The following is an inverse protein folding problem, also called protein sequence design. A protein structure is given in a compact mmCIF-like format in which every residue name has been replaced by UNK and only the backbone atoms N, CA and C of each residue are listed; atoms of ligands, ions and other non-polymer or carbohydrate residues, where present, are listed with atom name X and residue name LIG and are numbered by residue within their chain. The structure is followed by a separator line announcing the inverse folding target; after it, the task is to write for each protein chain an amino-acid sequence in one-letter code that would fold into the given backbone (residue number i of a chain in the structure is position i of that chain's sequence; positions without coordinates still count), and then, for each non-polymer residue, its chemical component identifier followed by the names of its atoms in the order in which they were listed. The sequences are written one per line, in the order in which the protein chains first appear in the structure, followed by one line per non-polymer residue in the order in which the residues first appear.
data_IF_984302621488
#
_entry.id   IF_984302621488
#
_cell.length_a   1.000
_cell.length_b   1.000
_cell.length_c   1.000
_cell.angle_alpha   90.00
_cell.angle_beta   90.00
_cell.angle_gamma   90.00
#
_symmetry.space_group_name_H-M   'P 1'
#
loop_
_entity.id
_entity.type
_entity.pdbx_description
1 polymer ?
#
# COMPACT_ATOMS: atom_id res chain seq x y z
N UNK A 1 -10.36 3.88 1.08
CA UNK A 1 -9.20 3.13 1.89
C UNK A 1 -8.58 2.52 0.27
N UNK A 2 -7.52 2.42 0.44
CA UNK A 2 -6.17 2.32 0.29
C UNK A 2 -6.02 0.40 0.55
N UNK A 3 -6.22 -0.83 -0.75
CA UNK A 3 -5.19 -1.65 -0.35
C UNK A 3 -4.11 -1.96 -1.41
N UNK A 4 -2.87 -2.18 -0.78
CA UNK A 4 -2.04 -2.54 -1.68
C UNK A 4 -1.38 -4.29 -1.47
N UNK A 5 -0.64 -4.39 -2.27
CA UNK A 5 -0.16 -5.70 -2.25
C UNK A 5 1.91 -6.06 -2.39
N UNK A 6 2.19 -6.30 -2.07
CA UNK A 6 3.59 -6.81 -2.79
C UNK A 6 3.80 -7.83 -3.35
N UNK A 7 4.22 -8.28 -4.83
CA UNK A 7 4.44 -9.38 -5.75
C UNK A 7 4.84 -10.35 -4.93
N UNK A 8 3.87 -11.55 -5.07
CA UNK A 8 5.02 -12.37 -4.51
C UNK A 8 4.91 -13.25 -5.70
N UNK A 9 5.86 -14.06 -5.98
CA UNK A 9 6.07 -14.54 -7.25
C UNK A 9 5.97 -16.17 -6.93
N UNK A 10 5.48 -16.82 -5.56
CA UNK A 10 6.15 -18.19 -5.73
C UNK A 10 4.86 -18.64 -4.96
N UNK A 11 4.61 -20.06 -5.23
CA UNK A 11 3.74 -20.82 -4.47
C UNK A 11 3.25 -20.83 -3.09
N UNK A 12 5.08 -21.45 -2.53
CA UNK A 12 4.90 -21.05 -1.04
C UNK A 12 5.10 -19.93 -0.13
N UNK A 13 4.83 -18.77 -0.75
CA UNK A 13 4.90 -17.37 0.31
C UNK A 13 4.00 -17.37 1.20
N UNK A 14 5.02 -16.80 2.69
CA UNK A 14 3.75 -16.48 3.17
C UNK A 14 3.14 -15.05 3.04
N UNK A 15 1.81 -15.18 3.56
CA UNK A 15 1.16 -13.67 3.68
C UNK A 15 0.52 -13.12 4.81
N UNK A 16 0.94 -11.94 4.75
CA UNK A 16 0.90 -11.00 5.99
C UNK A 16 -0.46 -10.41 5.45
N UNK A 17 -1.55 -9.62 6.17
CA UNK A 17 -2.60 -8.42 6.25
C UNK A 17 -2.17 -7.95 7.35
N UNK A 18 -1.92 -6.66 6.55
CA UNK A 18 -1.66 -5.29 7.86
C UNK A 18 -2.85 -4.12 7.88
N UNK A 19 -3.59 -3.91 8.81
CA UNK A 19 -4.80 -3.69 9.07
C UNK A 19 -4.30 -1.89 9.40
N UNK A 20 -4.32 -1.04 8.82
CA UNK A 20 -3.66 0.40 9.10
C UNK A 20 -2.47 0.94 9.77
N UNK A 21 -1.29 -0.07 9.87
CA UNK A 21 -0.43 -0.35 10.50
C UNK A 21 0.50 0.99 11.05
N UNK A 22 0.14 2.40 10.23
CA UNK A 22 0.23 3.57 10.42
C UNK A 22 -0.40 4.74 11.41
N UNK A 23 -1.79 4.00 11.30
CA UNK A 23 -2.82 4.88 12.60
C UNK A 23 -2.20 4.86 13.76
N UNK A 24 -2.58 6.43 14.15
CA UNK A 24 -2.18 6.78 15.17
C UNK A 24 -0.36 7.37 15.40
N UNK A 25 0.49 6.71 14.72
CA UNK A 25 1.72 7.23 14.54
C UNK A 25 2.58 8.32 14.33
N UNK A 26 3.26 9.19 14.88
CA UNK A 26 3.85 9.93 14.50
C UNK A 26 4.81 10.04 13.01
N UNK A 27 4.76 10.72 12.46
CA UNK A 27 5.56 11.13 11.05
C UNK A 27 7.08 9.95 11.21
N UNK A 28 7.80 10.27 12.17
CA UNK A 28 8.83 9.11 12.41
C UNK A 28 8.55 7.79 12.19
N UNK A 29 8.20 7.29 13.27
CA UNK A 29 7.24 5.97 13.12
C UNK A 29 6.66 5.93 12.44
N UNK A 30 5.80 6.53 11.42
CA UNK A 30 5.28 6.38 10.28
C UNK A 30 6.35 5.50 9.03
N UNK A 31 7.16 6.43 9.14
CA UNK A 31 8.66 6.03 8.12
C UNK A 31 9.30 4.53 8.89
N UNK A 32 9.47 4.39 10.01
CA UNK A 32 9.79 3.06 10.56
C UNK A 32 8.81 2.04 10.09
N UNK A 33 7.94 1.93 10.02
CA UNK A 33 6.55 1.30 9.59
C UNK A 33 7.03 0.15 8.85
N UNK A 34 6.95 1.78 7.66
CA UNK A 34 7.16 1.46 6.24
C UNK A 34 8.75 0.83 5.98
N UNK A 35 9.06 0.84 6.13
CA UNK A 35 10.71 0.61 6.36
C UNK A 35 11.00 -0.54 6.42
N UNK A 36 10.39 -1.02 7.73
CA UNK A 36 9.84 -2.73 7.98
C UNK A 36 8.81 -3.09 7.38
N UNK A 37 7.66 -2.82 6.56
CA UNK A 37 7.01 -3.83 5.51
C UNK A 37 7.89 -3.81 4.08
N UNK A 38 8.64 -2.95 3.78
CA UNK A 38 9.40 -3.27 2.96
C UNK A 38 10.42 -4.59 3.25
N UNK A 39 11.06 -4.23 4.17
CA UNK A 39 12.06 -5.39 5.18
C UNK A 39 11.35 -6.79 4.29
N UNK A 40 10.56 -6.79 4.72
CA UNK A 40 9.30 -7.99 5.12
C UNK A 40 8.89 -8.80 3.65
N UNK A 41 8.90 -7.80 2.96
CA UNK A 41 8.32 -8.00 1.30
C UNK A 41 9.33 -8.27 0.66
N UNK A 42 10.76 -7.70 1.12
CA UNK A 42 11.93 -8.12 0.48
C UNK A 42 12.26 -9.62 0.44
N UNK A 43 11.80 -9.76 2.20
CA UNK A 43 12.56 -11.72 2.27
C UNK A 43 11.51 -12.51 1.54
N UNK A 44 10.38 -11.97 0.49
CA UNK A 44 9.79 -12.90 0.18
C UNK A 44 8.73 -13.37 0.95
N UNK A 45 7.83 -12.88 1.65
CA UNK A 45 6.40 -12.46 2.33
C UNK A 45 5.72 -11.77 1.17
N UNK A 46 4.15 -11.93 1.01
CA UNK A 46 3.41 -10.92 0.36
C UNK A 46 2.92 -10.49 1.59
N UNK A 47 2.79 -9.24 1.29
CA UNK A 47 2.07 -8.20 2.07
C UNK A 47 0.90 -7.31 1.74
N UNK A 48 0.06 -7.53 2.70
CA UNK A 48 -1.79 -7.13 2.16
C UNK A 48 -1.44 -6.10 3.09
N UNK A 49 -1.79 -4.93 2.59
CA UNK A 49 -1.95 -3.28 3.47
C UNK A 49 -3.27 -2.66 3.09
N UNK A 50 -3.87 -2.56 4.12
CA UNK A 50 -4.74 -2.10 4.03
C UNK A 50 -4.69 -0.82 4.63
N UNK A 51 -4.31 0.85 3.92
CA UNK A 51 -3.80 1.87 4.28
C UNK A 51 -4.54 3.13 3.94
N UNK A 52 -4.79 4.27 5.05
CA UNK A 52 -5.45 5.36 4.83
C UNK A 52 -4.34 6.67 3.70
N UNK A 53 -3.42 6.20 4.54
CA UNK A 53 -1.76 6.93 3.79
C UNK A 53 -1.10 6.30 2.42
N UNK A 54 -2.28 6.85 1.41
CA UNK A 54 -2.31 6.42 0.10
C UNK A 54 -1.02 6.40 -0.63
N UNK A 55 -0.23 7.69 -0.06
CA UNK A 55 0.99 7.92 -0.86
C UNK A 55 2.15 6.89 -0.56
N UNK A 56 1.98 6.81 1.04
CA UNK A 56 2.90 6.16 1.27
C UNK A 56 2.96 4.57 1.06
N UNK A 57 1.31 4.61 1.24
CA UNK A 57 1.20 3.10 0.60
C UNK A 57 1.69 2.85 -1.04
N UNK A 58 1.65 3.40 -2.13
CA UNK A 58 1.70 3.45 -3.09
C UNK A 58 3.08 3.46 -3.35
N UNK A 59 3.79 4.17 -2.85
CA UNK A 59 5.30 3.91 -2.98
C UNK A 59 6.03 2.74 -2.54
N UNK A 60 5.57 2.37 -1.80
CA UNK A 60 5.82 0.60 -1.54
C UNK A 60 5.29 -0.60 -2.09
N UNK A 61 4.24 -0.33 -2.42
CA UNK A 61 3.42 -1.31 -3.09
C UNK A 61 3.78 -1.69 -4.83
N UNK A 62 3.60 -2.64 -4.88
CA UNK A 62 3.43 -3.29 -6.46
C UNK A 62 2.36 -2.83 -6.99
N UNK A 63 1.09 -3.33 -6.35
CA UNK A 63 -0.26 -3.35 -7.12
C UNK A 63 -1.23 -2.52 -6.24
N UNK A 64 -2.05 -1.64 -5.92
CA UNK A 64 -2.82 -1.23 -5.21
C UNK A 64 -4.12 -1.32 -5.92
N UNK A 65 -5.44 -0.92 -4.94
CA UNK A 65 -6.49 -0.87 -5.40
C UNK A 65 -7.66 -0.17 -4.41
N UNK A 66 -8.41 1.12 -5.21
CA UNK A 66 -8.98 2.28 -4.14
C UNK A 66 -10.00 1.63 -3.86
N UNK A 67 -10.32 1.40 -2.91
CA UNK A 67 -12.03 1.12 -2.81
C UNK A 67 -12.81 2.40 -1.43
N UNK A 68 -13.80 2.34 -2.40
CA UNK A 68 -14.68 3.47 -1.60
C UNK A 68 -16.03 2.57 -1.87
N UNK A 69 -16.79 3.32 -0.25
CA UNK A 69 -17.84 2.73 0.34
C UNK A 69 -17.78 1.04 -0.30
N UNK A 70 -17.11 0.21 -0.09
CA UNK A 70 -16.62 -1.16 -0.10
C UNK A 70 -16.69 -1.81 -1.55
N UNK A 71 -16.77 -0.72 -2.62
CA UNK A 71 -16.47 -1.22 -3.56
C UNK A 71 -15.56 -0.99 -3.95
N UNK A 72 -14.88 -1.92 -5.18
CA UNK A 72 -12.79 -1.48 -5.76
C UNK A 72 -13.45 -0.16 -7.00
N UNK A 73 -13.10 0.75 -7.07
CA UNK A 73 -13.01 2.21 -7.91
C UNK A 73 -12.00 2.19 -8.98
N UNK A 74 -10.77 1.85 -8.38
CA UNK A 74 -9.27 1.92 -9.00
C UNK A 74 -8.71 0.56 -8.72
N UNK A 75 -7.62 -0.01 -10.01
CA UNK A 75 -6.89 -0.44 -9.72
C UNK A 75 -5.86 -0.54 -10.67
N UNK A 76 -4.18 -0.78 -10.02
CA UNK A 76 -3.62 -1.20 -11.08
C UNK A 76 -2.26 -1.18 -10.39
N UNK A 77 -1.16 -1.18 -11.02
CA UNK A 77 0.11 -1.19 -10.87
C UNK A 77 -0.06 0.33 -10.30
N UNK A 78 1.22 0.29 -8.64
CA UNK A 78 0.60 1.09 -7.91
C UNK A 78 1.96 2.62 -8.75
N UNK A 79 3.13 2.49 -9.03
CA UNK A 79 3.47 3.34 -9.72
C UNK A 79 3.10 3.78 -10.67
N UNK A 80 1.82 3.18 -11.46
CA UNK A 80 0.73 3.91 -12.40
C UNK A 80 -0.19 5.47 -11.66
N UNK A 81 -0.79 3.88 -10.76
CA UNK A 81 -1.66 5.26 -9.83
C UNK A 81 -0.96 6.35 -8.94
N UNK A 82 0.39 6.24 -8.63
CA UNK A 82 1.23 7.14 -8.15
C UNK A 82 1.24 8.86 -9.39
N UNK A 83 1.20 8.09 -10.38
CA UNK A 83 1.88 9.19 -11.48
C UNK A 83 0.77 9.54 -12.02
N UNK A 84 -0.62 9.33 -11.79
CA UNK A 84 -1.85 9.31 -12.11
C UNK A 84 -2.56 11.23 -11.66
N UNK A 85 -2.76 12.04 -12.12
CA UNK A 85 -3.03 13.66 -11.79
C UNK A 85 -4.17 13.39 -11.31
N UNK A 86 -5.33 12.57 -11.57
CA UNK A 86 -6.46 12.63 -10.74
C UNK A 86 -6.36 11.73 -9.93
N UNK A 87 -5.63 10.61 -9.54
CA UNK A 87 -5.46 10.05 -8.30
C UNK A 87 -4.69 10.56 -7.30
N UNK A 88 -4.07 11.79 -7.91
CA UNK A 88 -2.93 12.66 -6.49
C UNK A 88 -3.98 13.77 -6.23
N UNK A 89 -4.38 14.31 -6.85
CA UNK A 89 -6.27 14.86 -6.54
C UNK A 89 -6.80 14.82 -5.11
N UNK A 90 -7.59 13.46 -6.08
CA UNK A 90 -8.45 12.66 -5.24
C UNK A 90 -8.10 12.26 -3.98
N UNK A 91 -6.79 11.24 -3.76
CA UNK A 91 -6.69 10.48 -2.72
C UNK A 91 -5.29 10.92 -1.80
N UNK A 92 -4.29 11.94 -2.96
CA UNK A 92 -2.73 12.03 -2.39
C UNK A 92 -2.58 13.11 -1.70
N UNK A 93 -3.78 13.95 -1.77
CA UNK A 93 -3.77 15.35 -1.32
C UNK A 93 -2.51 16.58 -2.19
N UNK A 94 -2.80 16.49 -3.04
CA UNK A 94 -1.63 16.85 -4.32
C UNK A 94 -2.79 17.90 -5.68
#
# INVERSE_FOLDING_TARGET
TLLASSAASDVYKRQILMDEPSMGLSPIFVNEIFDIIQEVSKSGTTVLLVEQNAKKALSIADRAYVLETGKIVLEGKASDLLNNDSIKKAYLGE
#
